data_IF_655470095450
#
_entry.id   IF_655470095450
#
_cell.length_a   1.000
_cell.length_b   1.000
_cell.length_c   1.000
_cell.angle_alpha   90.00
_cell.angle_beta   90.00
_cell.angle_gamma   90.00
#
_symmetry.space_group_name_H-M   'P 1'
#
loop_
_entity.id
_entity.type
_entity.pdbx_description
1 polymer ?
#
# COMPACT_ATOMS: atom_id res chain seq x y z
N UNK A 1 21.99 -7.18 5.11
CA UNK A 1 22.03 -6.57 3.85
C UNK A 1 20.81 -5.78 3.96
N UNK A 2 21.54 -4.03 3.51
CA UNK A 2 20.84 -3.29 3.09
C UNK A 2 19.62 -3.48 2.11
N UNK A 3 18.24 -2.85 1.91
CA UNK A 3 17.32 -3.37 0.76
C UNK A 3 17.94 -2.47 -0.25
N UNK A 4 18.06 -2.88 -1.33
CA UNK A 4 18.73 -2.38 -2.79
C UNK A 4 18.30 -1.41 -3.62
N UNK A 5 16.59 -0.94 -3.26
CA UNK A 5 16.10 0.11 -4.44
C UNK A 5 15.08 0.94 -2.97
N UNK A 6 15.32 1.32 -1.80
CA UNK A 6 14.66 2.63 -1.30
C UNK A 6 14.96 3.45 -1.43
N UNK A 7 14.51 4.68 -1.81
CA UNK A 7 15.34 5.95 -1.90
C UNK A 7 14.26 7.32 -1.81
N UNK A 8 14.69 8.28 -1.21
CA UNK A 8 13.86 9.39 -2.01
C UNK A 8 14.51 9.83 -3.05
N UNK A 9 13.82 10.68 -3.97
CA UNK A 9 13.57 11.17 -5.31
C UNK A 9 12.98 12.63 -5.00
N UNK A 10 13.33 13.46 -6.54
CA UNK A 10 12.59 15.05 -6.47
C UNK A 10 12.40 14.37 -7.49
N UNK A 11 10.92 14.75 -8.01
CA UNK A 11 10.15 14.87 -9.30
C UNK A 11 10.04 16.38 -9.78
N UNK A 12 10.18 16.28 -10.71
CA UNK A 12 9.87 17.99 -11.70
C UNK A 12 8.67 18.17 -12.79
N UNK A 13 8.03 18.39 -12.29
CA UNK A 13 6.85 18.35 -13.65
C UNK A 13 6.68 16.77 -13.91
N UNK A 14 6.08 16.31 -13.17
CA UNK A 14 6.11 14.98 -13.26
C UNK A 14 6.89 13.82 -13.68
N UNK A 15 8.43 14.27 -14.16
CA UNK A 15 9.42 13.72 -14.54
C UNK A 15 10.24 13.09 -12.85
N UNK A 16 10.67 12.29 -12.89
CA UNK A 16 11.98 11.73 -11.89
C UNK A 16 13.46 12.94 -12.18
N UNK A 17 13.50 13.44 -11.15
CA UNK A 17 15.02 13.62 -11.32
C UNK A 17 16.00 13.24 -11.04
N UNK A 18 17.02 13.21 -11.62
CA UNK A 18 18.47 11.94 -11.55
C UNK A 18 18.80 12.17 -10.31
N UNK A 19 18.36 12.70 -9.05
CA UNK A 19 18.64 13.18 -7.48
C UNK A 19 18.02 11.95 -6.53
N UNK A 20 18.61 11.06 -6.48
CA UNK A 20 17.99 9.91 -5.60
C UNK A 20 18.87 10.06 -4.09
N UNK A 21 18.25 9.80 -2.66
CA UNK A 21 19.07 9.30 -1.38
C UNK A 21 18.60 8.78 -0.48
N UNK A 22 18.78 8.26 0.66
CA UNK A 22 18.01 7.19 1.41
C UNK A 22 17.52 8.13 2.20
N UNK A 23 18.41 9.24 2.78
CA UNK A 23 17.96 10.29 3.87
C UNK A 23 17.16 11.38 3.20
N UNK A 24 16.26 11.59 3.29
CA UNK A 24 15.53 13.09 2.89
C UNK A 24 16.12 14.28 3.08
N UNK A 25 16.91 14.60 4.35
CA UNK A 25 17.73 15.57 4.50
C UNK A 25 18.81 15.68 3.68
N UNK A 26 19.55 15.20 2.83
CA UNK A 26 20.31 14.43 1.61
C UNK A 26 20.00 15.07 0.73
N UNK A 27 18.48 15.17 0.92
CA UNK A 27 17.98 15.92 -0.69
C UNK A 27 17.56 17.17 -0.45
N UNK A 28 17.76 17.94 0.63
CA UNK A 28 16.85 19.36 1.14
C UNK A 28 17.90 20.58 0.49
N UNK A 29 18.89 20.31 0.66
CA UNK A 29 19.84 21.51 -0.13
C UNK A 29 19.30 21.39 -1.35
N UNK A 30 19.49 20.53 -2.18
CA UNK A 30 19.47 20.33 -3.87
C UNK A 30 18.07 20.92 -4.07
N UNK A 31 16.64 19.79 -2.76
CA UNK A 31 15.14 20.12 -3.50
C UNK A 31 14.79 22.14 -3.07
N UNK A 32 15.43 22.53 -1.92
CA UNK A 32 15.60 24.09 -1.85
C UNK A 32 15.62 25.25 -2.67
N UNK A 33 16.77 24.34 -3.67
CA UNK A 33 17.50 25.29 -5.14
C UNK A 33 16.46 24.75 -6.49
N UNK A 34 16.29 23.33 -6.33
CA UNK A 34 14.79 23.36 -7.14
C UNK A 34 13.56 23.97 -7.04
N UNK A 35 13.29 24.71 -6.20
CA UNK A 35 11.95 24.84 -5.64
C UNK A 35 11.71 26.43 -5.92
N UNK A 36 13.24 26.87 -5.71
CA UNK A 36 13.06 27.90 -5.76
C UNK A 36 13.27 28.76 -7.41
N UNK A 37 13.32 27.70 -8.18
CA UNK A 37 13.49 28.16 -9.72
C UNK A 37 12.16 27.32 -10.43
N UNK A 38 11.54 26.67 -9.58
CA UNK A 38 10.47 25.38 -10.08
C UNK A 38 9.91 25.01 -8.90
N UNK A 39 8.31 25.83 -8.84
CA UNK A 39 7.19 25.46 -7.68
C UNK A 39 6.54 23.95 -8.20
N UNK A 40 7.15 23.42 -8.88
CA UNK A 40 6.20 21.80 -9.23
C UNK A 40 7.44 20.70 -9.03
N UNK A 41 8.86 21.10 -8.02
CA UNK A 41 9.49 19.88 -7.34
C UNK A 41 8.67 19.73 -6.29
N UNK A 42 8.45 18.43 -5.82
CA UNK A 42 8.04 17.39 -5.00
C UNK A 42 9.02 16.43 -4.73
N UNK A 43 9.01 16.16 -3.48
CA UNK A 43 9.73 15.22 -2.67
C UNK A 43 8.93 13.72 -2.45
N UNK A 44 9.23 12.65 -3.41
CA UNK A 44 8.90 11.40 -3.28
C UNK A 44 9.29 9.89 -2.30
N UNK A 45 9.14 9.19 -2.00
CA UNK A 45 9.54 8.10 -1.59
C UNK A 45 9.38 7.19 -2.23
N UNK A 46 10.37 6.39 -2.98
CA UNK A 46 10.31 5.81 -3.95
C UNK A 46 10.43 4.10 -2.96
N UNK A 47 9.85 2.98 -2.97
CA UNK A 47 9.72 1.50 -1.89
C UNK A 47 9.46 0.73 -3.28
N UNK A 48 9.94 -0.60 -3.28
CA UNK A 48 9.24 -1.76 -4.07
C UNK A 48 8.27 -1.51 -5.77
N UNK A 49 9.14 -0.41 -6.19
CA UNK A 49 8.72 -0.07 -7.67
C UNK A 49 7.41 0.85 -7.69
N UNK A 50 6.83 1.34 -5.70
CA UNK A 50 6.15 2.10 -6.08
C UNK A 50 6.66 3.86 -5.35
N UNK A 51 5.87 5.21 -5.88
CA UNK A 51 6.29 6.40 -5.61
C UNK A 51 5.15 6.45 -4.25
N UNK A 52 5.47 6.82 -2.80
CA UNK A 52 4.74 7.79 -1.91
C UNK A 52 5.49 8.95 -1.47
N UNK A 53 4.23 9.79 -1.30
CA UNK A 53 4.55 11.02 -0.31
C UNK A 53 5.88 11.02 0.22
N UNK A 54 5.40 9.86 1.60
CA UNK A 54 5.91 9.21 2.85
C UNK A 54 6.40 7.94 3.20
N UNK A 55 7.50 7.63 3.16
CA UNK A 55 7.65 6.20 4.22
C UNK A 55 6.72 5.86 5.17
N UNK A 56 5.73 6.60 5.69
CA UNK A 56 5.13 5.92 6.48
C UNK A 56 3.73 5.83 5.60
N UNK A 57 3.39 6.14 4.93
CA UNK A 57 2.52 5.89 3.77
C UNK A 57 2.67 4.64 2.94
N UNK A 58 3.42 4.30 2.67
CA UNK A 58 4.18 3.58 1.99
C UNK A 58 3.99 1.87 3.27
N UNK A 59 4.13 2.38 4.24
CA UNK A 59 4.33 1.62 4.96
C UNK A 59 2.85 0.81 6.08
N UNK A 60 1.96 2.40 5.35
CA UNK A 60 0.59 1.81 6.02
C UNK A 60 -0.25 0.85 4.81
N UNK A 61 0.39 1.53 3.17
CA UNK A 61 -0.44 1.00 2.29
C UNK A 61 -0.26 -0.89 2.19
N UNK A 62 1.26 -1.12 2.81
CA UNK A 62 1.86 -2.35 3.12
C UNK A 62 1.28 -3.44 4.04
N UNK A 63 0.66 -2.75 5.32
CA UNK A 63 0.08 -3.13 6.14
C UNK A 63 -1.59 -3.21 5.61
N UNK A 64 -2.00 -2.93 4.86
CA UNK A 64 -3.44 -2.93 4.48
C UNK A 64 -3.57 -3.71 3.23
N UNK A 65 -2.04 -3.83 2.43
CA UNK A 65 -2.03 -5.05 1.44
C UNK A 65 -2.09 -6.29 1.82
N UNK A 66 -1.41 -6.57 3.54
CA UNK A 66 -1.02 -7.91 4.00
C UNK A 66 -2.29 -8.45 4.65
N UNK A 67 -3.19 -7.52 5.18
CA UNK A 67 -4.73 -7.42 5.53
C UNK A 67 -5.61 -7.96 4.26
N UNK A 68 -6.12 -7.35 3.35
CA UNK A 68 -6.40 -7.77 2.50
C UNK A 68 -6.04 -9.17 1.86
N UNK A 69 -4.77 -9.53 1.98
CA UNK A 69 -4.59 -10.55 1.33
C UNK A 69 -4.70 -11.96 2.29
N UNK A 70 -4.49 -11.69 3.50
CA UNK A 70 -5.04 -12.37 4.66
C UNK A 70 -6.63 -12.80 4.88
N UNK A 71 -7.18 -11.73 4.43
CA UNK A 71 -9.12 -11.71 4.40
C UNK A 71 -9.19 -12.42 3.06
N UNK A 72 -8.50 -12.49 1.77
CA UNK A 72 -9.02 -12.98 0.76
C UNK A 72 -8.46 -14.46 0.87
N UNK A 73 -7.31 -15.18 1.33
CA UNK A 73 -6.80 -16.47 2.14
C UNK A 73 -7.67 -17.17 2.96
N UNK A 74 -8.83 -16.29 3.44
CA UNK A 74 -9.95 -17.10 3.71
C UNK A 74 -11.54 -16.64 3.32
N UNK A 75 -11.33 -17.49 2.00
CA UNK A 75 -12.48 -17.19 1.40
C UNK A 75 -12.71 -18.72 1.60
N UNK A 76 -13.80 -19.75 2.44
CA UNK A 76 -14.18 -20.93 1.93
C UNK A 76 -14.98 -20.65 0.79
N UNK A 77 -14.78 -21.61 -0.33
CA UNK A 77 -15.06 -21.85 -1.15
C UNK A 77 -16.30 -22.85 -1.34
N UNK A 78 -17.23 -22.52 -0.43
CA UNK A 78 -18.22 -23.31 -0.42
C UNK A 78 -19.58 -22.59 0.89
N UNK A 79 -20.82 -22.82 0.16
CA UNK A 79 -22.02 -22.27 0.57
C UNK A 79 -21.61 -22.91 2.09
N UNK A 80 -21.90 -21.77 3.04
CA UNK A 80 -21.52 -22.40 4.79
C UNK A 80 -23.52 -22.10 5.26
N UNK A 81 -23.76 -23.57 4.63
CA UNK A 81 -24.91 -23.27 5.20
C UNK A 81 -24.80 -23.48 6.57
N UNK A 82 -25.61 -22.67 7.62
CA UNK A 82 -25.31 -22.80 8.79
C UNK A 82 -26.20 -24.24 9.36
N UNK A 83 -25.43 -25.26 10.39
CA UNK A 83 -25.75 -26.35 10.27
C UNK A 83 -27.18 -26.60 11.48
N UNK A 84 -27.51 -25.68 11.62
CA UNK A 84 -28.87 -25.40 12.56
C UNK A 84 -29.83 -25.27 11.45
N UNK A 85 -29.50 -24.70 10.55
CA UNK A 85 -30.61 -24.76 9.65
C UNK A 85 -31.74 -26.05 8.88
N UNK A 86 -30.77 -27.14 9.31
CA UNK A 86 -31.04 -28.20 8.56
C UNK A 86 -32.04 -28.99 9.83
N UNK A 87 -32.68 -28.90 10.45
CA UNK A 87 -33.58 -28.79 11.56
C UNK A 87 -34.80 -28.22 11.55
N UNK A 88 -35.80 -28.42 10.55
CA UNK A 88 -37.50 -28.20 10.43
C UNK A 88 -37.83 -28.69 9.02
N UNK A 89 -38.23 -29.99 9.10
CA UNK A 89 -39.13 -30.86 8.40
C UNK A 89 -39.12 -31.94 9.09
N UNK A 90 -40.73 -32.23 9.69
CA UNK A 90 -40.86 -33.75 9.85
C UNK A 90 -41.36 -33.79 11.08
N UNK A 91 -42.78 -33.33 11.08
CA UNK A 91 -44.14 -34.38 11.87
C UNK A 91 -45.26 -33.92 11.29
N UNK A 92 -45.78 -35.30 11.01
CA UNK A 92 -46.94 -35.71 11.11
C UNK A 92 -48.00 -35.56 10.20
N UNK A 93 -48.26 -36.03 8.63
CA UNK A 93 -50.29 -36.19 8.67
C UNK A 93 -50.51 -37.23 9.17
N UNK A 94 -52.01 -36.93 9.98
CA UNK A 94 -53.03 -38.28 10.33
C UNK A 94 -53.62 -37.47 10.94
N UNK A 95 -54.99 -37.17 11.06
CA UNK A 95 -56.01 -38.23 10.74
C UNK A 95 -57.28 -37.63 10.48
#
# INVERSE_FOLDING_TARGET
MPPRYDYWTIMLNERPAAFRAYKREDLMPTYRRLLAKHSSAVLMWFSKGGLWPSPEEEQSSRRNEVRKNRESRWQPEGSHEDPRARRVTNRTKKS
#
